data_IF_404098546199
#
_entry.id   IF_404098546199
#
_cell.length_a   1.000
_cell.length_b   1.000
_cell.length_c   1.000
_cell.angle_alpha   90.00
_cell.angle_beta   90.00
_cell.angle_gamma   90.00
#
_symmetry.space_group_name_H-M   'P 1'
#
loop_
_entity.id
_entity.type
_entity.pdbx_description
1 polymer ?
#
# COMPACT_ATOMS: atom_id res chain seq x y z
N UNK A 1 -28.08 27.75 37.59
CA UNK A 1 -26.61 28.88 37.08
C UNK A 1 -26.61 29.84 37.81
N UNK A 2 -25.19 29.92 39.34
CA UNK A 2 -25.32 31.10 40.12
C UNK A 2 -23.68 32.21 39.64
N UNK A 3 -24.65 32.83 38.54
CA UNK A 3 -23.55 34.27 38.32
C UNK A 3 -22.93 34.98 39.29
N UNK A 4 -21.72 34.82 39.20
CA UNK A 4 -20.99 35.93 39.87
C UNK A 4 -21.06 36.85 40.14
N UNK A 5 -21.76 37.10 41.13
CA UNK A 5 -22.22 38.68 41.63
C UNK A 5 -20.31 39.25 42.71
N UNK A 6 -20.49 40.16 41.72
CA UNK A 6 -19.59 40.83 42.25
C UNK A 6 -19.51 41.48 43.74
N UNK A 7 -19.30 41.23 44.55
CA UNK A 7 -19.85 41.85 45.73
C UNK A 7 -18.66 43.37 45.95
N UNK A 8 -18.94 44.15 45.98
CA UNK A 8 -17.79 45.16 46.43
C UNK A 8 -18.41 46.47 47.71
N UNK A 9 -17.97 46.75 48.59
CA UNK A 9 -18.25 47.94 49.00
C UNK A 9 -18.68 49.36 48.51
N UNK A 10 -17.88 49.54 48.06
CA UNK A 10 -17.35 50.77 47.38
C UNK A 10 -18.21 50.96 45.79
N UNK A 11 -18.21 51.78 44.87
CA UNK A 11 -18.61 51.70 43.36
C UNK A 11 -17.09 51.63 42.45
N UNK A 12 -16.42 52.14 43.19
CA UNK A 12 -14.69 52.25 42.62
C UNK A 12 -14.34 50.67 42.81
N UNK A 13 -14.53 50.12 44.12
CA UNK A 13 -14.04 48.42 44.23
C UNK A 13 -14.68 47.60 43.77
N UNK A 14 -16.05 47.51 43.05
CA UNK A 14 -17.10 46.94 41.84
C UNK A 14 -16.52 46.92 40.56
N UNK A 15 -15.96 48.06 40.24
CA UNK A 15 -15.53 48.57 39.06
C UNK A 15 -14.24 47.28 38.29
N UNK A 16 -12.99 48.00 39.97
CA UNK A 16 -11.97 47.29 39.63
C UNK A 16 -12.25 45.85 39.85
N UNK A 17 -12.86 45.31 40.54
CA UNK A 17 -12.40 43.90 40.44
C UNK A 17 -13.46 43.67 39.33
N UNK A 18 -14.17 44.03 38.57
CA UNK A 18 -14.93 43.75 37.27
C UNK A 18 -14.17 43.96 36.34
N UNK A 19 -12.95 45.04 36.31
CA UNK A 19 -11.66 44.90 35.56
C UNK A 19 -10.52 43.53 35.92
N UNK A 20 -10.38 43.05 37.13
CA UNK A 20 -9.25 42.47 37.26
C UNK A 20 -10.17 41.05 36.88
N UNK A 21 -11.89 40.35 36.65
CA UNK A 21 -12.11 39.18 35.90
C UNK A 21 -11.88 39.29 35.02
N UNK A 22 -12.24 40.49 34.24
CA UNK A 22 -11.93 40.74 32.43
C UNK A 22 -10.35 40.37 32.41
N UNK A 23 -10.02 40.78 32.89
CA UNK A 23 -8.30 40.57 32.78
C UNK A 23 -8.07 39.01 32.57
N UNK A 24 -8.29 38.48 34.03
CA UNK A 24 -8.30 36.98 34.29
C UNK A 24 -8.88 36.21 32.86
N UNK A 25 -10.23 36.52 32.30
CA UNK A 25 -10.68 36.06 31.24
C UNK A 25 -9.97 35.76 29.88
N UNK A 26 -9.44 37.30 29.80
CA UNK A 26 -8.61 37.74 28.81
C UNK A 26 -7.41 36.66 28.70
N UNK A 27 -6.67 36.58 29.81
CA UNK A 27 -5.48 35.72 30.07
C UNK A 27 -5.82 34.27 29.78
N UNK A 28 -6.28 33.63 30.50
CA UNK A 28 -7.12 32.33 30.28
C UNK A 28 -7.33 31.89 28.96
N UNK A 29 -8.63 32.65 28.37
CA UNK A 29 -8.57 32.67 27.03
C UNK A 29 -7.35 32.68 25.76
N UNK A 30 -6.29 33.45 26.17
CA UNK A 30 -5.22 33.50 25.49
C UNK A 30 -4.26 32.70 25.50
N UNK A 31 -4.14 31.95 26.78
CA UNK A 31 -3.47 30.68 27.20
C UNK A 31 -4.09 29.38 26.87
N UNK A 32 -5.43 29.49 27.06
CA UNK A 32 -6.56 27.84 26.11
C UNK A 32 -5.94 28.13 24.53
N UNK A 33 -5.95 29.23 23.84
CA UNK A 33 -6.10 29.66 22.77
C UNK A 33 -4.65 28.75 22.13
N UNK A 34 -3.57 29.39 22.74
CA UNK A 34 -2.28 29.03 22.89
C UNK A 34 -2.02 27.24 23.09
N UNK A 35 -3.07 26.73 23.44
CA UNK A 35 -2.28 25.52 24.11
C UNK A 35 -3.46 24.36 23.31
N UNK A 36 -4.25 25.45 22.58
CA UNK A 36 -4.87 24.61 21.36
C UNK A 36 -4.05 24.62 20.39
N UNK A 37 -3.81 25.73 19.76
CA UNK A 37 -2.77 25.61 18.73
C UNK A 37 -1.26 24.30 18.70
N UNK A 38 -1.27 24.51 20.13
CA UNK A 38 0.22 23.55 20.17
C UNK A 38 -0.12 22.41 19.87
N UNK A 39 -1.75 21.40 20.53
CA UNK A 39 -2.11 20.61 21.09
C UNK A 39 -2.67 20.15 19.38
N UNK A 40 -3.18 20.66 18.44
CA UNK A 40 -3.34 20.55 16.82
C UNK A 40 -1.81 20.36 16.43
N UNK A 41 -1.15 21.14 16.63
CA UNK A 41 0.55 20.79 16.06
C UNK A 41 0.96 19.72 16.71
N UNK A 42 1.05 19.35 17.54
CA UNK A 42 1.40 17.77 18.35
C UNK A 42 0.73 16.84 17.41
N UNK A 43 -0.95 17.04 17.55
CA UNK A 43 -1.67 15.61 16.84
C UNK A 43 -1.36 15.70 15.70
N UNK A 44 -1.28 16.50 14.73
CA UNK A 44 -0.90 16.37 12.94
C UNK A 44 0.27 16.13 13.23
N UNK A 45 1.36 16.71 13.70
CA UNK A 45 2.78 16.52 13.70
C UNK A 45 3.45 15.15 13.52
N UNK A 46 2.48 14.27 14.85
CA UNK A 46 2.86 12.83 15.28
C UNK A 46 1.79 11.95 14.62
N UNK A 47 0.53 12.25 13.95
CA UNK A 47 -0.31 11.30 13.14
C UNK A 47 0.63 10.58 11.63
N UNK A 48 0.96 9.47 11.97
CA UNK A 48 1.58 8.56 10.56
C UNK A 48 0.91 9.03 8.91
N UNK A 49 -0.42 8.98 9.51
CA UNK A 49 -1.07 9.23 8.26
C UNK A 49 -2.29 10.16 8.04
N UNK A 50 -2.03 11.18 6.89
CA UNK A 50 -2.70 12.47 6.75
C UNK A 50 -3.15 12.73 5.39
N UNK A 51 -4.58 13.35 5.54
CA UNK A 51 -5.01 13.07 4.10
C UNK A 51 -5.49 14.76 4.49
N UNK A 52 -4.77 15.71 3.59
CA UNK A 52 -5.74 17.32 3.61
C UNK A 52 -6.76 17.24 2.38
N UNK A 53 -6.94 16.59 1.15
CA UNK A 53 -7.89 16.42 0.23
C UNK A 53 -8.96 16.09 0.66
N UNK A 54 -9.44 15.17 1.40
CA UNK A 54 -10.28 14.21 1.91
C UNK A 54 -11.27 13.52 0.26
N UNK A 55 -9.80 12.86 -0.39
CA UNK A 55 -10.36 12.24 -1.91
C UNK A 55 -9.86 11.33 -1.39
N UNK A 56 -9.25 10.36 -0.68
CA UNK A 56 -8.85 8.87 -0.43
C UNK A 56 -10.10 7.93 0.43
N UNK A 57 -10.35 7.34 -0.82
CA UNK A 57 -11.43 6.34 -0.58
C UNK A 57 -11.04 5.31 0.89
N UNK A 58 -12.13 5.08 1.49
CA UNK A 58 -11.90 4.24 2.92
C UNK A 58 -10.89 3.00 2.49
N UNK A 59 -11.09 2.09 1.49
CA UNK A 59 -9.91 1.15 1.30
C UNK A 59 -9.00 1.58 1.15
N UNK A 60 -8.17 2.18 0.65
CA UNK A 60 -7.02 2.73 0.13
C UNK A 60 -6.27 3.03 1.37
N UNK A 61 -7.42 4.03 2.16
CA UNK A 61 -7.10 4.36 3.64
C UNK A 61 -6.64 3.67 4.77
N UNK A 62 -7.59 2.30 4.62
CA UNK A 62 -7.20 1.02 5.46
C UNK A 62 -5.67 0.58 5.01
N UNK A 63 -5.75 0.36 3.90
CA UNK A 63 -3.97 -0.28 3.22
C UNK A 63 -3.25 0.73 3.80
N UNK A 64 -3.21 2.11 3.81
CA UNK A 64 -2.21 2.88 4.10
C UNK A 64 -1.76 3.01 5.28
N UNK A 65 -2.52 2.33 6.39
CA UNK A 65 -2.87 2.29 7.63
C UNK A 65 -1.91 0.96 7.97
N UNK A 66 -2.60 0.19 7.08
CA UNK A 66 -1.98 -1.50 7.58
C UNK A 66 -0.23 -1.45 7.21
N UNK A 67 -0.01 -0.41 6.46
CA UNK A 67 1.32 -0.73 5.82
C UNK A 67 2.19 0.06 6.45
N UNK A 68 1.84 1.23 7.09
CA UNK A 68 2.39 2.05 8.11
C UNK A 68 2.60 1.53 9.19
N UNK A 69 1.71 0.28 10.24
CA UNK A 69 1.69 -0.21 10.66
C UNK A 69 2.73 -1.29 10.75
N UNK A 70 2.67 -2.28 9.74
CA UNK A 70 3.11 -3.24 9.90
C UNK A 70 5.09 -2.92 9.43
N UNK A 71 5.10 -1.49 8.48
CA UNK A 71 6.36 -1.04 8.65
C UNK A 71 7.44 -0.64 9.97
N UNK A 72 6.24 -0.35 10.52
CA UNK A 72 7.01 0.36 12.29
C UNK A 72 7.23 -1.31 12.70
N UNK A 73 6.18 -2.39 12.74
CA UNK A 73 5.82 -3.64 13.46
C UNK A 73 7.55 -4.86 13.04
N UNK A 74 7.23 -4.62 11.49
CA UNK A 74 8.28 -5.65 11.56
C UNK A 74 9.81 -5.27 10.88
N UNK A 75 10.09 -3.74 10.73
CA UNK A 75 11.28 -3.41 10.28
C UNK A 75 12.01 -2.38 11.27
N UNK A 76 10.86 -1.37 12.37
CA UNK A 76 11.27 -0.54 13.41
C UNK A 76 11.25 0.99 12.13
N UNK A 77 10.28 1.38 10.89
CA UNK A 77 10.21 2.54 10.43
C UNK A 77 9.12 2.99 10.43
N UNK A 78 9.43 4.17 10.87
CA UNK A 78 8.26 5.04 11.32
C UNK A 78 7.40 5.97 9.95
N UNK A 79 6.69 5.24 9.38
CA UNK A 79 6.13 5.85 8.23
C UNK A 79 5.25 7.11 8.38
N UNK A 80 5.75 8.58 7.76
CA UNK A 80 4.88 9.45 7.52
C UNK A 80 4.00 9.85 6.04
N UNK A 81 2.69 9.36 6.03
CA UNK A 81 2.10 9.35 5.04
C UNK A 81 1.24 10.33 5.03
N UNK A 82 1.37 11.71 3.84
CA UNK A 82 0.49 12.76 3.58
C UNK A 82 -0.03 12.69 2.34
N UNK A 83 -1.23 12.93 2.45
CA UNK A 83 -1.41 13.72 1.24
C UNK A 83 -2.26 14.86 1.22
N UNK A 84 -1.81 15.24 0.38
CA UNK A 84 -1.71 17.13 0.63
C UNK A 84 -2.56 17.97 -0.90
N UNK A 85 -2.52 19.25 -0.52
CA UNK A 85 -3.10 19.86 -1.93
C UNK A 85 -2.24 20.96 -2.25
N UNK A 86 -1.23 20.78 -1.51
CA UNK A 86 0.17 21.44 -2.17
C UNK A 86 1.35 20.66 -1.98
N UNK A 87 2.20 20.91 -2.53
CA UNK A 87 3.69 20.05 -2.91
C UNK A 87 4.58 20.72 -1.34
N UNK A 88 4.90 19.75 -0.65
CA UNK A 88 5.38 19.95 0.96
C UNK A 88 7.18 20.23 0.47
N UNK A 89 7.62 21.09 1.57
CA UNK A 89 8.98 21.27 1.79
C UNK A 89 9.73 19.65 2.11
N UNK A 90 10.60 19.28 1.39
CA UNK A 90 11.16 18.02 1.40
C UNK A 90 11.72 17.85 2.68
N UNK A 91 11.06 16.94 3.59
CA UNK A 91 12.34 16.62 4.91
C UNK A 91 13.60 16.36 5.04
N UNK A 92 14.36 16.64 5.75
CA UNK A 92 15.61 15.82 5.96
C UNK A 92 15.44 14.05 5.57
N UNK A 93 16.19 13.77 5.38
CA UNK A 93 16.50 12.40 5.71
C UNK A 93 16.77 11.73 7.32
N UNK A 94 16.27 11.07 7.98
CA UNK A 94 16.03 10.39 9.25
C UNK A 94 16.02 9.10 9.16
N UNK A 95 17.30 8.74 10.19
CA UNK A 95 17.66 7.08 9.79
C UNK A 95 15.90 6.39 10.68
N UNK A 96 15.66 5.66 9.81
CA UNK A 96 14.35 4.54 10.56
C UNK A 96 13.13 5.33 10.11
N UNK A 97 13.06 6.34 9.68
CA UNK A 97 11.87 7.21 9.23
C UNK A 97 11.46 7.71 7.61
N UNK A 98 10.90 6.87 7.19
CA UNK A 98 9.97 7.27 5.74
C UNK A 98 8.78 8.51 5.64
N UNK A 99 9.32 9.35 4.65
CA UNK A 99 8.59 10.05 4.43
C UNK A 99 7.70 10.37 3.01
N UNK A 100 6.41 9.88 2.74
CA UNK A 100 5.70 9.66 1.43
C UNK A 100 4.80 10.79 1.41
N UNK A 101 4.95 12.05 0.75
CA UNK A 101 4.26 12.86 0.52
C UNK A 101 3.77 12.57 -1.43
N UNK A 102 2.05 12.82 -0.62
CA UNK A 102 1.61 12.86 -2.88
C UNK A 102 0.35 14.01 -2.86
N UNK A 103 0.61 14.91 -3.78
CA UNK A 103 0.16 15.70 -3.97
C UNK A 103 -0.77 15.52 -5.62
N UNK A 104 -2.09 14.82 -5.50
CA UNK A 104 -2.47 14.93 -6.70
C UNK A 104 -3.25 16.05 -7.34
N UNK A 105 -3.14 17.11 -6.65
CA UNK A 105 -3.91 18.67 -7.68
C UNK A 105 -2.62 19.00 -8.72
N UNK A 106 -0.98 18.82 -7.86
CA UNK A 106 -0.20 19.60 -8.59
C UNK A 106 0.99 18.31 -9.12
N UNK A 107 0.41 17.16 -9.41
CA UNK A 107 1.09 15.38 -9.80
C UNK A 107 2.29 15.07 -9.56
N UNK A 108 2.31 15.67 -8.27
CA UNK A 108 3.82 15.56 -7.52
C UNK A 108 3.50 14.73 -6.53
N UNK A 109 4.96 13.70 -6.32
CA UNK A 109 5.05 13.04 -5.11
C UNK A 109 6.40 13.83 -4.30
N UNK A 110 6.99 13.43 -3.17
CA UNK A 110 7.66 13.50 -2.29
C UNK A 110 7.95 12.72 -1.55
N UNK A 111 9.15 11.74 -1.95
CA UNK A 111 9.47 10.91 -1.32
C UNK A 111 10.72 10.49 -0.35
N UNK A 112 10.91 10.42 0.75
CA UNK A 112 12.42 10.62 1.49
C UNK A 112 12.53 9.35 2.59
N UNK A 113 13.15 8.26 1.96
CA UNK A 113 13.51 7.19 2.36
C UNK A 113 14.45 7.34 3.84
N UNK A 114 14.50 6.55 4.55
CA UNK A 114 15.27 6.66 5.49
C UNK A 114 16.68 6.55 5.49
N UNK A 115 17.60 7.48 6.05
CA UNK A 115 19.27 7.93 6.42
C UNK A 115 20.05 6.43 6.10
N UNK A 116 19.41 5.44 6.41
CA UNK A 116 20.31 4.28 7.02
C UNK A 116 20.03 3.19 5.64
N UNK A 117 19.27 3.78 4.65
CA UNK A 117 19.07 3.02 3.61
C UNK A 117 20.06 3.19 2.52
N UNK A 118 20.48 1.83 1.48
CA UNK A 118 21.86 2.17 0.71
C UNK A 118 21.34 3.48 -0.29
N UNK A 119 22.39 4.16 -0.29
CA UNK A 119 22.07 5.70 -0.78
C UNK A 119 21.44 5.54 -2.56
N UNK A 120 22.27 4.29 -3.22
CA UNK A 120 22.02 4.84 -4.53
C UNK A 120 20.71 4.49 -4.62
N UNK A 121 20.21 3.07 -4.42
CA UNK A 121 19.34 2.04 -4.15
C UNK A 121 17.88 3.56 -3.91
N UNK A 122 18.63 3.62 -2.62
CA UNK A 122 17.35 4.63 -1.98
C UNK A 122 17.18 5.57 -3.15
N UNK A 123 17.64 6.63 -3.95
CA UNK A 123 18.11 7.48 -4.65
C UNK A 123 16.87 7.00 -6.15
N UNK A 124 17.16 5.71 -6.39
CA UNK A 124 16.64 5.31 -7.42
C UNK A 124 15.48 5.34 -7.25
N UNK A 125 14.75 4.50 -6.30
CA UNK A 125 13.63 4.46 -5.67
C UNK A 125 12.88 6.12 -5.75
N UNK A 126 13.47 6.47 -5.03
CA UNK A 126 13.00 8.14 -4.99
C UNK A 126 13.41 8.66 -6.30
N UNK A 127 13.97 8.69 -7.48
CA UNK A 127 13.64 8.93 -8.67
C UNK A 127 12.44 8.22 -9.68
N UNK A 128 12.40 7.12 -9.61
CA UNK A 128 11.10 6.61 -9.74
C UNK A 128 10.25 6.62 -9.14
N UNK A 129 9.62 6.83 -8.03
CA UNK A 129 8.55 7.39 -7.39
C UNK A 129 8.25 8.63 -7.96
N UNK A 130 8.91 9.87 -7.81
CA UNK A 130 8.66 10.90 -8.03
C UNK A 130 8.41 11.27 -9.37
N UNK A 131 9.53 10.84 -10.54
CA UNK A 131 8.79 11.43 -12.31
C UNK A 131 8.52 10.40 -12.67
N UNK A 132 8.55 8.86 -12.99
CA UNK A 132 8.29 7.53 -13.52
C UNK A 132 6.91 7.10 -12.77
N UNK A 133 6.41 6.98 -11.84
CA UNK A 133 5.75 5.77 -11.18
C UNK A 133 4.29 6.19 -11.14
N UNK A 134 4.13 7.75 -10.80
CA UNK A 134 3.01 8.39 -10.66
C UNK A 134 2.48 8.93 -12.06
N UNK A 135 3.47 8.90 -13.07
CA UNK A 135 3.30 9.81 -14.35
C UNK A 135 1.78 8.55 -15.27
N UNK A 136 1.96 7.73 -15.05
CA UNK A 136 0.83 6.58 -15.54
C UNK A 136 -0.45 6.55 -15.06
N UNK A 137 -0.52 6.87 -13.48
CA UNK A 137 -1.50 6.99 -12.66
C UNK A 137 -2.37 8.12 -12.45
N UNK A 138 -2.15 9.16 -12.49
CA UNK A 138 -2.39 10.81 -12.35
C UNK A 138 -3.95 11.11 -13.05
N UNK A 139 -4.02 10.37 -14.16
CA UNK A 139 -4.78 10.71 -15.54
C UNK A 139 -6.09 9.52 -15.36
N UNK A 140 -5.29 8.22 -14.97
CA UNK A 140 -6.48 7.21 -14.23
C UNK A 140 -6.75 6.50 -12.53
N UNK A 141 -6.10 6.55 -12.14
CA UNK A 141 -6.34 6.30 -10.72
C UNK A 141 -5.26 6.95 -10.04
N UNK A 142 -4.93 7.38 -9.90
CA UNK A 142 -3.56 7.89 -8.96
C UNK A 142 -3.67 7.13 -7.27
N UNK A 143 -4.69 6.59 -6.66
CA UNK A 143 -5.01 6.15 -5.42
C UNK A 143 -4.35 4.82 -6.20
N UNK A 144 -4.75 3.92 -7.11
CA UNK A 144 -4.03 2.66 -7.25
C UNK A 144 -2.61 3.12 -7.51
N UNK A 145 -1.68 3.90 -7.98
CA UNK A 145 -0.67 4.57 -8.33
C UNK A 145 0.10 4.74 -6.46
N UNK A 146 -0.74 5.42 -5.78
CA UNK A 146 -0.41 5.59 -4.23
C UNK A 146 -0.03 3.82 -4.04
N UNK A 147 -1.23 2.89 -4.26
CA UNK A 147 -1.12 1.51 -3.60
C UNK A 147 0.16 0.99 -4.06
N UNK A 148 0.27 0.78 -5.54
CA UNK A 148 1.74 0.17 -6.25
C UNK A 148 2.79 0.74 -5.61
N UNK A 149 3.10 2.34 -5.66
CA UNK A 149 4.14 2.53 -4.15
C UNK A 149 4.43 1.95 -3.33
N UNK A 150 3.39 1.81 -2.24
CA UNK A 150 3.54 1.50 -1.12
C UNK A 150 4.04 -0.15 -1.07
N UNK A 151 3.88 -0.80 -2.09
CA UNK A 151 3.87 -2.11 -2.45
C UNK A 151 5.80 -2.21 -2.88
N UNK A 152 6.15 -1.05 -3.61
CA UNK A 152 7.54 -1.09 -4.13
C UNK A 152 8.40 -0.77 -2.93
N UNK A 153 8.11 0.30 -2.00
CA UNK A 153 8.46 0.68 -0.88
C UNK A 153 8.97 -0.50 0.20
N UNK A 154 7.45 -1.43 0.34
CA UNK A 154 7.72 -2.68 1.05
C UNK A 154 8.48 -3.02 0.93
N UNK A 155 8.73 -3.94 -0.81
CA UNK A 155 9.60 -5.07 -1.30
C UNK A 155 10.74 -4.53 -0.74
N UNK A 156 11.51 -2.69 -1.35
CA UNK A 156 12.87 -2.41 -1.00
C UNK A 156 13.20 -2.55 0.43
N UNK A 157 12.24 -2.26 1.49
CA UNK A 157 12.30 -2.43 2.73
C UNK A 157 13.02 -3.91 2.64
N UNK A 158 11.86 -5.04 3.03
CA UNK A 158 11.92 -6.22 3.01
C UNK A 158 13.13 -6.79 2.34
N UNK A 159 13.61 -6.55 1.28
CA UNK A 159 15.22 -6.88 0.84
C UNK A 159 16.03 -5.37 -0.09
N UNK A 160 16.78 -4.98 1.38
CA UNK A 160 17.28 -3.86 1.40
C UNK A 160 18.57 -3.98 0.04
N UNK A 161 18.61 -5.28 -0.41
CA UNK A 161 19.69 -5.22 -1.54
C UNK A 161 19.24 -5.52 -2.48
N UNK A 162 17.59 -5.52 -2.87
CA UNK A 162 17.04 -6.53 -3.93
C UNK A 162 17.10 -4.37 -4.72
N UNK A 163 17.40 -4.56 -6.27
CA UNK A 163 17.61 -4.27 -7.11
C UNK A 163 15.92 -3.11 -7.54
N UNK A 164 16.18 -1.91 -7.64
CA UNK A 164 14.80 -0.75 -7.72
C UNK A 164 14.13 -2.06 -9.26
N UNK A 165 14.64 -2.26 -10.25
CA UNK A 165 14.20 -3.87 -10.76
C UNK A 165 13.28 -4.76 -10.31
N UNK A 166 14.00 -5.31 -9.01
CA UNK A 166 13.43 -6.64 -8.65
C UNK A 166 12.19 -5.73 -7.47
N UNK A 167 12.45 -4.59 -6.94
CA UNK A 167 11.01 -4.13 -6.37
C UNK A 167 9.88 -3.45 -7.03
N UNK A 168 10.22 -3.24 -8.08
CA UNK A 168 9.59 -2.36 -9.02
C UNK A 168 8.66 -2.92 -9.79
N UNK A 169 8.62 -4.72 -9.60
CA UNK A 169 7.59 -5.57 -10.13
C UNK A 169 6.19 -5.21 -9.83
N UNK A 170 5.53 -4.57 -10.77
CA UNK A 170 4.45 -4.60 -10.73
C UNK A 170 3.78 -6.22 -11.00
N UNK A 171 4.99 -6.82 -12.10
CA UNK A 171 4.83 -8.06 -12.65
C UNK A 171 5.38 -8.98 -11.65
N UNK A 172 5.21 -8.57 -10.35
CA UNK A 172 6.31 -9.27 -8.71
C UNK A 172 5.46 -10.98 -8.67
N UNK A 173 6.01 -11.79 -9.37
CA UNK A 173 5.73 -13.17 -9.50
C UNK A 173 4.42 -13.40 -8.87
N UNK A 174 4.43 -12.87 -7.26
CA UNK A 174 3.70 -13.51 -6.30
C UNK A 174 3.39 -12.41 -5.61
N UNK A 175 1.84 -11.52 -5.51
CA UNK A 175 1.20 -10.81 -4.66
C UNK A 175 0.19 -11.08 -3.44
N UNK A 176 0.56 -11.46 -2.71
CA UNK A 176 -0.34 -12.18 -1.41
C UNK A 176 -1.18 -10.98 -0.44
N UNK A 177 -2.10 -10.26 -0.94
CA UNK A 177 -2.74 -9.31 0.22
C UNK A 177 -3.73 -9.82 0.93
N UNK A 178 -3.78 -11.69 1.39
CA UNK A 178 -4.58 -12.39 2.72
C UNK A 178 -3.33 -12.22 3.50
N UNK A 179 -1.87 -12.11 3.18
CA UNK A 179 -0.93 -12.66 4.02
C UNK A 179 -0.89 -14.10 4.70
N UNK A 180 -1.88 -15.31 4.14
CA UNK A 180 -2.11 -16.57 4.39
C UNK A 180 -1.21 -17.32 3.53
N UNK A 181 -0.71 -17.12 2.68
CA UNK A 181 0.54 -18.33 2.35
C UNK A 181 1.61 -18.57 2.57
N UNK A 182 1.78 -19.61 3.12
CA UNK A 182 3.02 -20.32 3.61
C UNK A 182 4.22 -19.96 2.87
N UNK A 183 5.61 -19.72 3.69
CA UNK A 183 6.85 -19.08 3.30
C UNK A 183 7.55 -20.79 2.22
N UNK A 184 6.83 -21.38 2.49
CA UNK A 184 7.08 -22.76 1.96
C UNK A 184 6.47 -22.96 0.14
N UNK A 185 4.70 -22.25 0.26
CA UNK A 185 4.25 -22.16 -0.98
C UNK A 185 4.23 -20.67 -1.94
N UNK A 186 5.13 -19.72 -1.11
CA UNK A 186 5.66 -18.55 -1.81
C UNK A 186 7.04 -19.07 -2.39
N UNK A 187 7.84 -19.88 -1.90
CA UNK A 187 9.04 -20.15 -2.72
C UNK A 187 8.71 -21.03 -3.54
N UNK A 188 7.70 -22.14 -3.47
CA UNK A 188 6.75 -22.94 -4.77
C UNK A 188 6.64 -22.33 -5.93
N UNK A 189 5.83 -21.14 -5.46
CA UNK A 189 4.79 -20.21 -6.73
C UNK A 189 6.43 -19.38 -7.59
N UNK A 190 7.36 -18.54 -6.67
CA UNK A 190 8.64 -18.09 -7.47
C UNK A 190 9.62 -18.93 -8.29
N UNK A 191 9.91 -20.26 -7.61
CA UNK A 191 10.46 -21.35 -8.49
C UNK A 191 9.67 -21.62 -9.82
N UNK A 192 8.46 -22.05 -9.69
CA UNK A 192 7.49 -22.28 -10.86
C UNK A 192 8.03 -21.20 -12.15
N UNK A 193 7.38 -19.94 -11.75
CA UNK A 193 7.66 -18.47 -12.45
C UNK A 193 9.10 -18.52 -13.05
N UNK A 194 9.83 -19.00 -12.29
CA UNK A 194 11.64 -18.74 -12.64
C UNK A 194 12.12 -19.86 -13.45
N UNK A 195 11.50 -21.11 -13.42
CA UNK A 195 11.37 -22.16 -14.28
C UNK A 195 10.60 -21.99 -15.51
N UNK A 196 9.50 -20.94 -15.61
CA UNK A 196 8.38 -20.85 -16.78
C UNK A 196 9.14 -19.67 -17.54
N UNK A 197 10.12 -18.94 -17.06
CA UNK A 197 10.78 -17.63 -17.72
C UNK A 197 11.64 -18.24 -18.56
N UNK A 198 12.53 -18.95 -17.80
CA UNK A 198 13.58 -19.53 -17.94
C UNK A 198 13.34 -21.00 -19.66
N UNK A 199 12.40 -22.00 -19.36
CA UNK A 199 12.70 -22.59 -19.98
C UNK A 199 11.44 -22.66 -20.98
N UNK A 200 10.73 -21.77 -21.10
CA UNK A 200 9.26 -21.25 -22.24
C UNK A 200 9.80 -20.06 -23.02
N UNK A 201 10.34 -18.93 -21.98
CA UNK A 201 10.13 -17.68 -22.37
C UNK A 201 8.79 -16.70 -21.85
N UNK A 202 8.44 -17.33 -21.22
CA UNK A 202 6.89 -16.42 -20.54
C UNK A 202 7.29 -16.21 -18.89
N UNK A 203 6.62 -15.28 -18.53
CA UNK A 203 6.38 -14.62 -17.40
C UNK A 203 5.41 -15.23 -16.37
N UNK A 204 5.04 -15.37 -15.06
CA UNK A 204 4.14 -15.23 -14.43
C UNK A 204 3.67 -13.74 -13.14
N UNK A 205 2.55 -13.83 -13.67
CA UNK A 205 2.16 -13.22 -12.44
C UNK A 205 0.73 -13.30 -11.41
N UNK A 206 1.03 -13.71 -10.50
CA UNK A 206 0.28 -14.37 -9.23
C UNK A 206 -0.37 -13.27 -7.94
N UNK A 207 -1.62 -13.38 -8.06
CA UNK A 207 -2.23 -12.45 -7.42
C UNK A 207 -3.28 -12.94 -6.47
N UNK A 208 -3.15 -12.76 -4.88
CA UNK A 208 -3.91 -12.95 -3.96
C UNK A 208 -5.03 -12.18 -3.27
N UNK A 209 -5.77 -12.00 -3.82
CA UNK A 209 -6.87 -10.65 -3.56
C UNK A 209 -7.38 -11.08 -2.18
N UNK A 210 -7.83 -10.22 -1.22
CA UNK A 210 -8.82 -9.79 -0.56
C UNK A 210 -10.09 -10.00 -0.66
N UNK A 211 -10.39 -9.33 -2.20
CA UNK A 211 -11.88 -8.46 -2.66
C UNK A 211 -11.84 -9.24 -4.06
N UNK A 212 -12.14 -7.98 -4.95
CA UNK A 212 -12.31 -7.96 -6.32
C UNK A 212 -10.72 -8.25 -6.68
N UNK A 213 -10.61 -9.23 -7.47
CA UNK A 213 -10.04 -9.63 -8.49
C UNK A 213 -10.25 -8.56 -9.72
N UNK A 214 -8.56 -7.90 -9.83
CA UNK A 214 -8.37 -6.86 -10.67
C UNK A 214 -7.25 -7.73 -11.65
N UNK A 215 -8.17 -7.92 -13.09
CA UNK A 215 -6.91 -7.99 -14.04
C UNK A 215 -6.38 -7.04 -14.37
N UNK A 216 -4.30 -6.94 -14.03
CA UNK A 216 -3.94 -6.09 -14.96
C UNK A 216 -4.01 -6.24 -16.50
N UNK A 217 -3.13 -5.01 -17.36
CA UNK A 217 -3.10 -5.11 -18.43
C UNK A 217 -1.96 -6.52 -19.01
N UNK A 218 -1.87 -6.62 -19.75
CA UNK A 218 -0.90 -8.03 -20.20
C UNK A 218 -0.73 -8.14 -21.33
N UNK A 219 0.55 -8.53 -21.37
CA UNK A 219 1.49 -8.71 -22.51
C UNK A 219 1.31 -9.76 -23.13
N UNK A 220 1.73 -10.12 -24.51
CA UNK A 220 1.76 -11.50 -24.85
C UNK A 220 2.64 -12.79 -24.77
N UNK A 221 3.14 -12.33 -23.26
CA UNK A 221 4.29 -13.65 -22.63
C UNK A 221 3.79 -13.65 -20.75
N UNK A 222 2.67 -12.52 -20.53
CA UNK A 222 2.54 -12.72 -19.62
C UNK A 222 1.32 -13.83 -18.78
N UNK A 223 1.19 -15.46 -18.23
CA UNK A 223 0.27 -15.32 -17.11
C UNK A 223 -0.11 -14.70 -16.58
N UNK A 224 -1.06 -14.84 -16.07
CA UNK A 224 -1.81 -14.04 -14.92
C UNK A 224 -2.80 -15.03 -14.16
N UNK A 225 -2.30 -15.35 -13.03
CA UNK A 225 -3.04 -15.89 -11.82
C UNK A 225 -3.61 -14.92 -10.73
N UNK A 226 -4.81 -14.72 -10.63
CA UNK A 226 -5.38 -13.80 -9.74
C UNK A 226 -6.95 -15.08 -8.76
N UNK A 227 -5.90 -15.07 -7.83
CA UNK A 227 -7.78 -15.49 -6.37
C UNK A 227 -7.52 -14.89 -5.61
N UNK A 228 -9.09 -14.69 -5.49
CA UNK A 228 -9.93 -14.36 -3.76
C UNK A 228 -10.28 -15.00 -3.40
N UNK A 229 -9.69 -15.64 -2.42
CA UNK A 229 -10.18 -16.75 -1.32
C UNK A 229 -11.81 -16.54 -0.88
N UNK A 230 -11.65 -15.25 -0.44
CA UNK A 230 -12.81 -14.85 0.29
C UNK A 230 -13.82 -14.57 -0.02
N UNK A 231 -13.97 -14.83 -1.94
CA UNK A 231 -15.35 -14.45 -2.53
C UNK A 231 -15.49 -15.66 -3.77
N UNK A 232 -14.34 -16.80 -2.89
CA UNK A 232 -14.13 -18.62 -4.00
C UNK A 232 -14.46 -18.05 -5.41
N UNK A 233 -13.25 -17.01 -5.74
CA UNK A 233 -13.34 -16.62 -7.31
C UNK A 233 -11.71 -16.77 -7.47
N UNK A 234 -11.57 -17.38 -8.49
CA UNK A 234 -10.05 -17.68 -9.47
C UNK A 234 -10.40 -16.68 -10.69
N UNK A 235 -9.00 -15.92 -11.64
CA UNK A 235 -9.37 -16.07 -12.73
C UNK A 235 -7.41 -16.13 -13.01
N UNK A 236 -7.77 -16.71 -14.29
CA UNK A 236 -6.47 -17.35 -14.82
C UNK A 236 -6.40 -17.16 -16.27
N UNK A 237 -5.16 -16.16 -16.90
CA UNK A 237 -5.22 -15.78 -18.18
C UNK A 237 -3.62 -15.66 -18.70
N UNK A 238 -3.93 -16.63 -19.99
CA UNK A 238 -2.66 -17.11 -20.76
C UNK A 238 -2.19 -16.72 -21.97
N UNK A 239 -0.95 -16.42 -22.16
CA UNK A 239 -0.50 -15.88 -23.41
C UNK A 239 -0.93 -17.10 -24.54
N UNK A 240 -1.08 -16.16 -25.63
CA UNK A 240 -1.59 -16.79 -27.46
C UNK A 240 -0.45 -18.07 -26.95
N UNK A 241 0.54 -18.26 -26.85
CA UNK A 241 1.46 -19.52 -27.35
C UNK A 241 1.02 -20.09 -26.26
N UNK A 242 1.19 -19.97 -24.82
CA UNK A 242 0.64 -20.99 -23.45
C UNK A 242 -0.48 -21.91 -24.18
N UNK A 243 -1.75 -21.01 -24.41
CA UNK A 243 -3.09 -21.31 -24.85
C UNK A 243 -2.95 -22.20 -25.77
N UNK A 244 -2.29 -22.22 -26.64
CA UNK A 244 -2.48 -22.79 -27.59
C UNK A 244 -1.36 -24.82 -27.12
N UNK A 245 -0.49 -24.06 -26.54
CA UNK A 245 -0.01 -26.06 -25.70
C UNK A 245 -0.70 -26.41 -24.40
N UNK A 246 -1.51 -25.31 -23.91
CA UNK A 246 -2.19 -26.00 -22.99
C UNK A 246 -4.01 -26.62 -23.10
N UNK A 247 -4.03 -26.60 -24.74
CA UNK A 247 -5.68 -26.77 -25.09
C UNK A 247 -6.36 -25.79 -25.10
N UNK A 248 -7.54 -26.24 -25.54
CA UNK A 248 -8.74 -25.24 -25.95
C UNK A 248 -9.76 -25.16 -24.19
N UNK A 249 -9.55 -23.81 -23.47
CA UNK A 249 -10.43 -23.92 -22.54
C UNK A 249 -9.72 -24.21 -20.89
N UNK A 250 -8.53 -24.76 -21.61
CA UNK A 250 -7.47 -25.08 -20.13
C UNK A 250 -7.80 -23.75 -18.93
N UNK A 251 -7.97 -22.81 -19.49
CA UNK A 251 -7.60 -21.41 -18.01
C UNK A 251 -9.21 -21.88 -17.94
N UNK A 252 -10.37 -22.12 -18.68
CA UNK A 252 -12.33 -22.55 -18.13
C UNK A 252 -12.47 -22.87 -16.86
N UNK A 253 -11.47 -24.19 -17.39
CA UNK A 253 -11.25 -25.19 -16.34
C UNK A 253 -10.43 -25.06 -15.18
N UNK A 254 -9.31 -24.76 -15.22
CA UNK A 254 -8.63 -23.99 -13.74
C UNK A 254 -9.65 -22.82 -13.21
N UNK A 255 -10.27 -22.22 -13.72
CA UNK A 255 -11.17 -20.91 -13.42
C UNK A 255 -12.73 -21.71 -12.68
N UNK A 256 -13.33 -22.35 -13.89
CA UNK A 256 -14.35 -22.83 -13.15
C UNK A 256 -14.50 -24.35 -12.55
N UNK A 257 -14.05 -24.99 -12.73
CA UNK A 257 -13.77 -26.57 -11.62
C UNK A 257 -12.99 -26.32 -10.93
N UNK A 258 -11.51 -26.31 -11.26
CA UNK A 258 -10.02 -27.11 -10.19
C UNK A 258 -10.70 -26.03 -8.71
N UNK A 259 -10.47 -24.41 -9.16
CA UNK A 259 -10.72 -23.28 -7.72
C UNK A 259 -11.56 -23.36 -7.16
N UNK A 260 -13.21 -23.73 -7.75
CA UNK A 260 -14.20 -23.55 -7.19
C UNK A 260 -14.31 -24.97 -6.20
N UNK A 261 -13.87 -26.17 -6.59
CA UNK A 261 -13.32 -27.33 -5.39
C UNK A 261 -12.63 -27.09 -4.23
N UNK A 262 -11.53 -26.00 -4.33
CA UNK A 262 -10.11 -26.19 -3.81
C UNK A 262 -10.69 -24.86 -2.68
N UNK A 263 -11.99 -23.97 -3.08
CA UNK A 263 -12.02 -23.29 -2.11
C UNK A 263 -13.03 -23.71 -1.11
N UNK A 264 -14.05 -24.46 -1.53
CA UNK A 264 -14.95 -25.73 -0.32
C UNK A 264 -14.33 -26.44 0.11
N UNK A 265 -13.06 -26.82 -0.05
CA UNK A 265 -12.20 -27.78 1.23
C UNK A 265 -11.43 -26.51 2.05
N UNK A 266 -11.58 -25.06 2.27
CA UNK A 266 -10.49 -24.34 2.51
C UNK A 266 -9.39 -24.17 2.42
N UNK A 267 -8.64 -24.77 1.34
CA UNK A 267 -7.34 -24.99 1.17
C UNK A 267 -6.71 -24.42 -0.03
N UNK A 268 -7.43 -23.61 -0.62
CA UNK A 268 -7.20 -23.00 -1.42
C UNK A 268 -5.44 -22.83 -2.60
N UNK A 269 -4.87 -23.23 -1.13
CA UNK A 269 -3.24 -22.69 -1.19
C UNK A 269 -2.66 -24.08 -2.02
N UNK A 270 -3.09 -25.16 -1.46
CA UNK A 270 -3.08 -26.13 -2.54
C UNK A 270 -3.60 -26.05 -3.78
N UNK A 271 -5.28 -25.61 -3.54
CA UNK A 271 -5.19 -25.21 -5.21
C UNK A 271 -4.69 -24.88 -5.71
N UNK A 272 -3.95 -23.79 -5.22
CA UNK A 272 -2.91 -22.67 -6.17
C UNK A 272 -1.65 -23.59 -6.81
N UNK A 273 -1.36 -24.16 -5.81
CA UNK A 273 0.34 -25.40 -6.20
C UNK A 273 -0.34 -26.69 -7.44
N UNK A 274 -1.41 -26.95 -7.16
CA UNK A 274 -2.19 -28.04 -8.24
C UNK A 274 -1.91 -27.07 -9.52
N UNK A 275 -2.46 -26.06 -9.32
CA UNK A 275 -2.60 -25.63 -10.38
C UNK A 275 -1.76 -24.98 -11.67
N UNK A 276 -0.63 -24.82 -10.63
CA UNK A 276 0.41 -24.56 -11.27
C UNK A 276 1.11 -25.58 -12.10
N UNK A 277 0.97 -27.21 -11.30
CA UNK A 277 2.07 -27.97 -11.27
C UNK A 277 1.16 -28.32 -12.99
N UNK A 278 -0.30 -28.48 -12.81
CA UNK A 278 -0.81 -28.92 -14.21
C UNK A 278 -0.46 -28.59 -15.08
N UNK A 279 -0.38 -27.05 -14.91
CA UNK A 279 0.18 -26.07 -16.19
C UNK A 279 1.37 -26.29 -16.36
N UNK A 280 2.20 -26.54 -15.77
CA UNK A 280 3.62 -26.97 -15.79
C UNK A 280 3.82 -28.63 -16.61
N UNK A 281 3.03 -29.17 -16.58
CA UNK A 281 3.11 -30.90 -16.80
C UNK A 281 2.50 -30.52 -18.12
N UNK A 282 1.32 -29.88 -18.38
CA UNK A 282 0.58 -29.90 -19.74
C UNK A 282 1.89 -29.01 -20.67
N UNK A 283 2.20 -27.90 -20.45
CA UNK A 283 3.34 -27.20 -21.20
C UNK A 283 4.58 -27.93 -21.32
N UNK A 284 5.01 -29.18 -20.55
CA UNK A 284 6.11 -29.39 -20.51
C UNK A 284 5.72 -30.92 -21.50
N UNK A 285 4.51 -31.31 -21.76
CA UNK A 285 3.80 -32.15 -22.23
C UNK A 285 4.30 -33.68 -22.01
N UNK A 286 3.86 -33.75 -20.59
CA UNK A 286 3.75 -34.94 -20.39
C UNK A 286 2.46 -35.50 -20.38
N UNK A 287 2.25 -36.04 -21.49
CA UNK A 287 1.60 -37.25 -21.68
C UNK A 287 0.93 -37.84 -20.88
N UNK A 288 0.01 -37.82 -19.86
CA UNK A 288 -0.45 -39.10 -19.16
C UNK A 288 -0.98 -40.43 -20.14
N UNK A 289 -0.02 -41.01 -19.93
CA UNK A 289 -0.15 -42.54 -20.35
C UNK A 289 -0.44 -43.31 -19.37
#
# INVERSE_FOLDING_TARGET
>A
MRLLTVHGKSPLERIIRMLALLLVVLVVGWAFWKNNQNMLERVYADNPYWDETGLVQAPMRAYAKDFIRTMGEQFGVRVKLRIRRTTPDRPKPENGRLFLGVVPSDRAVVFVPPADWPGEKAAELQDYLEQKHFARHWDADWQLGLKSALVLIWNQQRDRNASLEQAMHEDAVLLDETGTLSQEDRAFVQRFASALERDFAQKAVIRIFRGNIIVPDLDNQTMFLGISPTRNQAVVSFPPIMRRALGKGFDRTLTREHFPETFGDGDWSRGLKTALIHTWQQLAGEEFK
#
